data_IF_476049982688
#
_entry.id   IF_476049982688
#
_cell.length_a   1.000
_cell.length_b   1.000
_cell.length_c   1.000
_cell.angle_alpha   90.00
_cell.angle_beta   90.00
_cell.angle_gamma   90.00
#
_symmetry.space_group_name_H-M   'P 1'
#
loop_
_entity.id
_entity.type
_entity.pdbx_description
1 polymer ?
#
# COMPACT_ATOMS: atom_id res chain seq x y z
N UNK A 1 22.13 1.16 4.26
CA UNK A 1 21.22 2.07 3.92
C UNK A 1 20.88 2.19 3.00
N UNK A 2 21.20 2.45 1.90
CA UNK A 2 21.53 2.86 0.28
C UNK A 2 20.32 2.13 -0.50
N UNK A 3 20.62 0.42 -0.45
CA UNK A 3 20.09 -1.00 -1.00
C UNK A 3 18.54 -0.72 -0.76
N UNK A 4 18.21 -0.07 0.93
CA UNK A 4 17.38 -0.58 1.62
C UNK A 4 16.51 0.34 1.15
N UNK A 5 17.08 1.62 1.42
CA UNK A 5 15.95 2.52 0.62
C UNK A 5 15.23 2.48 -1.27
N UNK A 6 16.49 2.51 -1.66
CA UNK A 6 16.10 1.76 -3.38
C UNK A 6 14.49 0.79 -3.31
N UNK A 7 14.99 -0.13 -2.03
CA UNK A 7 13.66 -1.51 -2.30
C UNK A 7 12.27 -0.41 -1.49
N UNK A 8 12.66 -0.13 -0.58
CA UNK A 8 11.46 0.63 0.78
C UNK A 8 10.75 1.65 -0.14
N UNK A 9 11.51 2.16 -0.46
CA UNK A 9 10.69 3.73 -1.15
C UNK A 9 9.59 3.64 -2.16
N UNK A 10 10.28 2.97 -3.07
CA UNK A 10 8.95 2.44 -4.23
C UNK A 10 7.90 1.67 -3.63
N UNK A 11 8.07 0.48 -3.00
CA UNK A 11 7.02 0.11 -2.57
C UNK A 11 6.19 0.79 -1.54
N UNK A 12 6.72 1.70 -0.45
CA UNK A 12 5.82 2.15 -0.05
C UNK A 12 5.12 3.20 -0.92
N UNK A 13 6.04 3.94 -1.72
CA UNK A 13 4.85 5.26 -2.50
C UNK A 13 4.03 4.06 -3.63
N UNK A 14 4.34 3.10 -4.21
CA UNK A 14 3.35 2.08 -5.13
C UNK A 14 2.49 2.00 -3.82
N UNK A 15 2.45 1.28 -2.65
CA UNK A 15 1.29 0.98 -1.52
C UNK A 15 0.52 2.29 -1.55
N UNK A 16 1.26 3.14 -1.49
CA UNK A 16 -0.04 4.56 -1.28
C UNK A 16 -0.56 4.98 -2.19
N UNK A 17 0.12 5.43 -3.33
CA UNK A 17 -0.89 5.14 -4.55
C UNK A 17 -1.66 4.19 -4.85
N UNK A 18 -1.59 3.29 -4.91
CA UNK A 18 -2.75 1.97 -4.88
C UNK A 18 -3.91 2.18 -4.38
N UNK A 19 -3.33 2.49 -2.81
CA UNK A 19 -4.36 2.46 -2.03
C UNK A 19 -5.16 3.67 -1.90
N UNK A 20 -4.95 4.79 -2.11
CA UNK A 20 -4.99 6.25 -2.22
C UNK A 20 -6.03 6.33 -3.51
N UNK A 21 -5.73 6.01 -4.71
CA UNK A 21 -5.63 6.28 -6.28
C UNK A 21 -6.52 5.17 -6.75
N UNK A 22 -6.96 4.54 -5.76
CA UNK A 22 -7.31 2.86 -6.42
C UNK A 22 -8.61 3.17 -7.43
N UNK A 23 -9.22 4.25 -6.83
CA UNK A 23 -10.67 3.90 -7.82
C UNK A 23 -10.33 4.82 -9.03
N UNK A 24 -9.77 5.86 -9.36
CA UNK A 24 -9.26 6.70 -10.60
C UNK A 24 -9.05 5.78 -11.72
N UNK A 25 -7.59 5.01 -10.71
CA UNK A 25 -6.65 3.93 -11.35
C UNK A 25 -7.75 2.63 -12.01
N UNK A 26 -9.04 2.20 -11.64
CA UNK A 26 -9.68 1.30 -11.65
C UNK A 26 -10.73 1.99 -12.94
N UNK A 27 -11.16 2.86 -12.82
CA UNK A 27 -11.69 3.68 -14.05
C UNK A 27 -10.98 3.44 -15.49
N UNK A 28 -9.92 4.42 -15.07
CA UNK A 28 -8.73 4.13 -16.34
C UNK A 28 -8.13 2.77 -17.33
N UNK A 29 -8.24 1.56 -15.57
CA UNK A 29 -8.05 0.10 -16.40
C UNK A 29 -9.02 -0.10 -17.21
N UNK A 30 -10.39 0.27 -17.20
CA UNK A 30 -11.20 -0.08 -17.31
C UNK A 30 -11.62 0.00 -18.79
N UNK A 31 -11.00 1.39 -19.25
CA UNK A 31 -10.93 2.03 -20.57
C UNK A 31 -9.82 1.99 -21.68
N UNK A 32 -8.68 1.70 -21.12
CA UNK A 32 -7.48 1.59 -21.75
C UNK A 32 -6.67 0.10 -21.45
N UNK A 33 -6.97 -1.16 -20.63
CA UNK A 33 -6.20 -2.62 -20.25
C UNK A 33 -6.98 -3.66 -20.59
N UNK A 34 -8.25 -3.56 -20.00
CA UNK A 34 -9.40 -5.13 -19.80
C UNK A 34 -10.44 -3.97 -19.95
N UNK A 35 -11.48 -4.63 -20.76
CA UNK A 35 -13.23 -4.28 -20.47
C UNK A 35 -13.41 -5.39 -19.21
N UNK A 36 -13.03 -4.70 -17.98
CA UNK A 36 -13.20 -5.51 -16.95
C UNK A 36 -14.45 -4.28 -15.99
N UNK A 37 -15.45 -4.94 -15.04
CA UNK A 37 -16.07 -3.99 -14.19
C UNK A 37 -15.18 -3.10 -13.17
N UNK A 38 -15.02 -1.78 -12.96
CA UNK A 38 -13.81 -1.33 -11.86
C UNK A 38 -13.83 -1.74 -10.64
N UNK A 39 -14.93 -2.64 -10.08
CA UNK A 39 -15.21 -3.03 -8.87
C UNK A 39 -13.87 -4.48 -8.66
N UNK A 40 -13.51 -5.07 -9.56
CA UNK A 40 -12.65 -5.85 -9.45
C UNK A 40 -11.36 -5.38 -9.95
N UNK A 41 -10.88 -4.22 -10.31
CA UNK A 41 -9.86 -3.27 -9.96
C UNK A 41 -9.32 -2.69 -9.16
N UNK A 42 -10.11 -1.79 -8.56
CA UNK A 42 -10.45 -1.70 -7.07
C UNK A 42 -10.14 -2.58 -6.00
N UNK A 43 -11.18 -3.46 -5.89
CA UNK A 43 -10.52 -5.04 -5.32
C UNK A 43 -8.96 -5.42 -5.19
N UNK A 44 -8.87 -5.54 -6.21
CA UNK A 44 -7.31 -6.07 -6.85
C UNK A 44 -6.24 -5.01 -5.78
N UNK A 45 -6.44 -3.73 -5.98
CA UNK A 45 -5.38 -2.75 -5.73
C UNK A 45 -5.37 -2.32 -4.27
N UNK A 46 -6.94 -2.47 -3.68
CA UNK A 46 -6.87 -2.38 -2.01
C UNK A 46 -5.92 -3.82 -1.89
N UNK A 47 -6.10 -5.02 -2.02
CA UNK A 47 -5.08 -6.29 -1.65
C UNK A 47 -3.97 -5.63 -1.86
N UNK A 48 -3.49 -5.56 -2.87
CA UNK A 48 -2.09 -5.17 -3.27
C UNK A 48 -1.55 -3.84 -2.50
N UNK A 49 -2.29 -3.14 -2.79
CA UNK A 49 -1.80 -1.91 -1.32
C UNK A 49 -1.51 -2.59 0.09
N UNK A 50 -2.68 -3.32 0.60
CA UNK A 50 -2.46 -3.97 2.08
C UNK A 50 -0.87 -4.75 2.12
N UNK A 51 -1.09 -5.69 0.68
CA UNK A 51 0.21 -6.93 1.09
C UNK A 51 1.27 -5.99 0.80
N UNK A 52 1.64 -4.74 0.02
CA UNK A 52 2.71 -4.22 0.27
C UNK A 52 2.89 -3.28 1.61
N UNK A 53 2.09 -2.92 2.15
CA UNK A 53 2.16 -2.35 3.30
C UNK A 53 2.90 -3.38 4.41
N UNK A 54 1.89 -4.63 4.33
CA UNK A 54 2.55 -6.13 5.05
C UNK A 54 4.57 -6.13 4.76
N UNK A 55 4.67 -6.16 3.42
CA UNK A 55 6.40 -6.65 3.31
C UNK A 55 6.91 -5.16 3.22
N UNK A 56 6.49 -3.93 3.62
CA UNK A 56 7.09 -2.87 3.70
C UNK A 56 7.77 -2.94 5.61
N UNK A 57 6.47 -3.35 6.21
CA UNK A 57 6.81 -2.98 7.81
C UNK A 57 7.92 -4.33 8.24
N UNK A 58 7.36 -5.86 7.44
CA UNK A 58 8.24 -6.62 7.83
C UNK A 58 9.84 -6.42 7.19
N UNK A 59 10.36 -5.76 6.16
CA UNK A 59 11.47 -5.22 5.78
C UNK A 59 11.64 -4.24 6.71
N UNK A 60 11.28 -2.87 7.04
CA UNK A 60 11.22 -1.93 8.43
C UNK A 60 11.91 -2.74 9.62
N UNK A 61 11.20 -3.57 10.18
CA UNK A 61 11.76 -4.68 11.02
C UNK A 61 12.52 -5.19 10.96
N UNK A 62 13.30 -5.79 9.81
CA UNK A 62 14.13 -6.80 9.59
C UNK A 62 15.99 -5.52 9.60
N UNK A 63 15.08 -4.19 8.86
CA UNK A 63 16.57 -3.93 8.73
C UNK A 63 16.67 -2.97 9.95
N UNK A 64 15.83 -2.10 11.16
CA UNK A 64 16.78 -1.42 12.69
C UNK A 64 17.04 -2.77 13.18
N UNK A 65 16.31 -3.87 13.24
CA UNK A 65 16.89 -4.98 14.21
C UNK A 65 18.04 -4.85 13.83
N UNK A 66 18.61 -5.01 12.80
CA UNK A 66 20.44 -5.28 12.12
C UNK A 66 20.93 -4.00 12.55
N UNK A 67 20.02 -2.74 12.25
CA UNK A 67 21.21 -1.63 12.76
C UNK A 67 21.31 -1.43 14.00
N UNK A 68 20.39 -2.31 15.28
CA UNK A 68 20.37 -2.02 16.61
C UNK A 68 20.00 -0.82 16.74
N UNK A 69 19.23 0.13 15.80
CA UNK A 69 18.01 1.41 16.27
C UNK A 69 17.08 1.38 17.65
N UNK A 70 16.56 2.45 17.81
CA UNK A 70 15.63 2.02 18.27
C UNK A 70 14.11 2.45 17.48
N UNK A 71 13.24 1.17 17.51
CA UNK A 71 12.46 0.62 16.23
C UNK A 71 11.30 1.23 16.99
N UNK A 72 10.85 1.31 17.81
CA UNK A 72 9.39 1.77 18.33
C UNK A 72 9.35 3.34 17.43
N UNK A 73 9.47 4.32 16.98
CA UNK A 73 8.93 5.76 16.52
C UNK A 73 9.12 5.42 15.50
N UNK A 74 9.77 4.29 14.21
CA UNK A 74 9.61 4.70 13.06
C UNK A 74 8.94 3.66 12.81
N UNK A 75 8.33 2.44 13.43
CA UNK A 75 7.22 1.03 13.56
C UNK A 75 5.90 2.13 13.67
N UNK A 76 5.82 3.23 14.30
CA UNK A 76 4.56 3.70 14.70
C UNK A 76 4.37 4.74 13.59
N UNK A 77 5.32 5.47 13.23
CA UNK A 77 5.40 6.58 11.75
C UNK A 77 5.06 5.81 10.94
N UNK A 78 5.21 4.27 10.34
CA UNK A 78 4.93 3.63 9.56
C UNK A 78 2.89 3.07 9.18
N UNK A 79 2.73 2.58 11.07
CA UNK A 79 1.94 2.37 11.05
C UNK A 79 0.67 3.02 11.12
N UNK A 80 0.82 4.46 11.37
CA UNK A 80 -0.31 5.61 10.94
C UNK A 80 -0.58 5.88 9.60
N UNK A 81 0.64 5.82 8.79
CA UNK A 81 0.49 5.91 7.05
C UNK A 81 -0.42 5.17 7.03
N UNK A 82 0.56 3.57 6.59
CA UNK A 82 -0.49 2.14 6.34
C UNK A 82 -1.67 2.05 6.86
N UNK A 83 -1.79 2.11 8.34
CA UNK A 83 -3.22 2.01 8.83
C UNK A 83 -4.04 2.92 8.05
N UNK A 84 -4.62 4.45 8.32
CA UNK A 84 -5.19 5.01 7.39
C UNK A 84 -5.21 5.11 5.79
N UNK A 85 -4.13 4.68 5.33
CA UNK A 85 -4.23 4.27 3.86
C UNK A 85 -5.12 3.29 3.48
N UNK A 86 -4.98 2.04 4.15
CA UNK A 86 -5.24 1.04 4.28
C UNK A 86 -6.71 0.74 4.40
N UNK A 87 -7.44 1.37 5.44
CA UNK A 87 -9.04 1.98 6.17
C UNK A 87 -9.54 2.14 4.72
N UNK A 88 -8.57 3.85 4.21
CA UNK A 88 -9.19 4.05 3.01
C UNK A 88 -9.85 3.36 2.15
N UNK A 89 -8.65 2.77 1.61
CA UNK A 89 -8.70 2.08 0.41
C UNK A 89 -9.96 0.72 1.36
N UNK A 90 -10.26 -0.18 1.58
CA UNK A 90 -11.13 -0.68 2.40
C UNK A 90 -12.34 -0.10 2.63
N UNK A 91 -12.43 0.85 2.94
CA UNK A 91 -13.78 1.45 2.09
C UNK A 91 -14.58 2.13 1.20
N UNK A 92 -12.98 2.57 0.91
CA UNK A 92 -13.41 2.30 -1.12
C UNK A 92 -13.52 1.52 -1.82
N UNK A 93 -13.38 0.25 -1.18
CA UNK A 93 -13.64 -1.16 -1.95
C UNK A 93 -15.13 -1.27 -1.44
N UNK A 94 -15.34 -1.47 -0.13
CA UNK A 94 -16.46 -1.91 0.13
C UNK A 94 -17.55 -1.01 -0.40
N UNK A 95 -17.62 0.47 -0.43
CA UNK A 95 -18.46 1.07 -1.09
C UNK A 95 -19.37 0.82 -2.23
N UNK A 96 -18.11 -0.14 -2.97
CA UNK A 96 -18.30 -0.20 -4.31
C UNK A 96 -19.20 -1.81 -4.36
N UNK A 97 -19.03 -2.57 -3.45
CA UNK A 97 -19.58 -3.94 -3.51
C UNK A 97 -21.06 -3.70 -2.71
N UNK A 98 -21.45 -2.68 -1.98
CA UNK A 98 -22.70 -2.43 -1.21
C UNK A 98 -22.86 -1.05 -2.03
#
# INVERSE_FOLDING_TARGET
>A
MKRFLIIFIPLFLLATSLGVGGQDLAYWMQNHVYDMWPIYYVTIFCVISIVLYLIGIILLIVYLYKQKKQIFIYILGYLIIAGNVSFWSFIATVMWWG
#
